data_IF_700808424578
#
_entry.id   IF_700808424578
#
_cell.length_a   1.000
_cell.length_b   1.000
_cell.length_c   1.000
_cell.angle_alpha   90.00
_cell.angle_beta   90.00
_cell.angle_gamma   90.00
#
_symmetry.space_group_name_H-M   'P 1'
#
loop_
_entity.id
_entity.type
_entity.pdbx_description
1 polymer ?
#
# COMPACT_ATOMS: atom_id res chain seq x y z
N UNK A 1 16.24 12.43 28.47
CA UNK A 1 15.92 11.72 27.72
C UNK A 1 14.65 10.75 28.08
N UNK A 2 13.99 11.28 29.38
CA UNK A 2 12.68 11.05 29.57
C UNK A 2 11.81 11.93 28.56
N UNK A 3 12.17 13.30 28.34
CA UNK A 3 11.32 14.18 27.51
C UNK A 3 11.02 13.62 26.35
N UNK A 4 12.09 12.97 25.66
CA UNK A 4 11.78 12.27 23.87
C UNK A 4 11.11 10.91 24.02
N UNK A 5 10.80 10.17 24.71
CA UNK A 5 10.19 9.26 24.96
C UNK A 5 8.78 9.58 25.03
N UNK A 6 8.35 10.43 25.79
CA UNK A 6 7.20 11.13 26.75
C UNK A 6 6.37 11.64 24.99
N UNK A 7 7.23 12.42 24.26
CA UNK A 7 7.06 13.29 23.24
C UNK A 7 6.32 12.31 22.29
N UNK A 8 6.84 11.12 21.83
CA UNK A 8 7.14 9.82 21.01
C UNK A 8 5.36 9.10 21.48
N UNK A 9 5.41 9.17 22.87
CA UNK A 9 4.23 8.26 23.21
C UNK A 9 3.00 9.28 22.87
N UNK A 10 2.97 10.65 23.04
CA UNK A 10 1.76 11.19 22.88
C UNK A 10 1.38 11.38 21.61
N UNK A 11 2.49 11.95 20.84
CA UNK A 11 2.42 11.50 19.45
C UNK A 11 1.90 10.64 18.39
N UNK A 12 2.10 9.26 19.08
CA UNK A 12 1.82 8.21 18.65
C UNK A 12 0.37 7.60 18.85
N UNK A 13 0.16 8.43 20.33
CA UNK A 13 -1.67 8.22 20.77
C UNK A 13 -2.47 9.08 20.03
N UNK A 14 -2.26 10.80 19.94
CA UNK A 14 -3.07 11.13 19.21
C UNK A 14 -3.24 11.35 17.33
N UNK A 15 -1.71 11.48 17.51
CA UNK A 15 -1.80 11.41 15.93
C UNK A 15 -2.10 9.71 15.33
N UNK A 16 -1.48 8.75 15.79
CA UNK A 16 -1.64 7.31 15.35
C UNK A 16 -2.83 6.93 15.39
N UNK A 17 -4.22 7.61 16.74
CA UNK A 17 -5.61 7.36 16.52
C UNK A 17 -6.46 8.29 15.32
N UNK A 18 -6.03 9.63 15.41
CA UNK A 18 -6.23 9.92 14.73
C UNK A 18 -6.30 9.59 13.20
N UNK A 19 -4.99 8.94 12.53
CA UNK A 19 -4.85 8.10 11.34
C UNK A 19 -5.61 7.33 11.13
N UNK A 20 -5.94 6.44 12.38
CA UNK A 20 -6.62 5.08 12.62
C UNK A 20 -8.28 5.31 12.00
N UNK A 21 -8.79 6.37 13.01
CA UNK A 21 -10.38 6.65 12.26
C UNK A 21 -10.14 7.18 11.19
N UNK A 22 -9.52 8.05 10.78
CA UNK A 22 -9.58 8.92 9.47
C UNK A 22 -9.58 7.78 8.39
N UNK A 23 -7.89 6.56 8.20
CA UNK A 23 -7.82 6.44 7.59
C UNK A 23 -8.91 4.70 7.35
N UNK A 24 -9.98 4.67 9.02
CA UNK A 24 -10.69 3.33 8.53
C UNK A 24 -11.88 4.06 7.87
N UNK A 25 -12.31 4.67 8.34
CA UNK A 25 -13.48 5.67 7.95
C UNK A 25 -12.86 5.87 6.35
N UNK A 26 -12.06 6.58 5.54
CA UNK A 26 -11.50 6.54 4.17
C UNK A 26 -12.06 5.49 3.40
N UNK A 27 -11.18 4.01 3.98
CA UNK A 27 -10.94 3.14 3.28
C UNK A 27 -12.24 2.60 3.20
N UNK A 28 -12.91 2.77 4.27
CA UNK A 28 -14.52 2.22 4.31
C UNK A 28 -15.44 2.93 3.04
N UNK A 29 -15.36 3.83 3.30
CA UNK A 29 -16.23 5.07 2.00
C UNK A 29 -15.44 4.64 0.85
N UNK A 30 -14.52 4.62 0.49
CA UNK A 30 -13.63 3.78 -1.10
C UNK A 30 -14.38 2.72 -1.33
N UNK A 31 -14.19 1.59 -0.37
CA UNK A 31 -14.84 -0.08 -0.97
C UNK A 31 -16.22 0.49 -1.23
N UNK A 32 -17.04 1.08 -0.29
CA UNK A 32 -18.74 1.33 -0.67
C UNK A 32 -18.94 2.05 -1.70
N UNK A 33 -17.96 3.05 -2.41
CA UNK A 33 -18.24 3.72 -3.22
C UNK A 33 -17.65 2.62 -4.40
N UNK A 34 -16.84 2.20 -4.47
CA UNK A 34 -16.36 1.39 -6.16
C UNK A 34 -16.68 0.24 -5.88
N UNK A 35 -17.62 -0.38 -4.81
CA UNK A 35 -18.55 -1.59 -4.85
C UNK A 35 -19.91 -1.06 -5.49
N UNK A 36 -20.65 0.04 -5.50
CA UNK A 36 -21.56 0.76 -5.29
C UNK A 36 -22.13 0.60 -6.96
N UNK A 37 -21.41 1.72 -7.13
CA UNK A 37 -21.11 2.15 -8.57
C UNK A 37 -21.03 1.36 -10.07
N UNK A 38 -21.91 0.68 -10.81
CA UNK A 38 -21.92 -0.11 -11.53
C UNK A 38 -20.76 -0.12 -12.70
N UNK A 39 -20.70 1.10 -13.16
CA UNK A 39 -19.70 1.17 -14.43
C UNK A 39 -17.91 1.14 -13.58
N UNK A 40 -17.82 1.00 -12.54
CA UNK A 40 -16.85 0.93 -11.94
C UNK A 40 -16.34 -0.79 -11.67
N UNK A 41 -17.39 -1.40 -11.27
CA UNK A 41 -17.15 -3.27 -11.71
C UNK A 41 -16.69 -3.52 -12.52
N UNK A 42 -16.84 -3.47 -13.75
CA UNK A 42 -16.03 -3.91 -14.84
C UNK A 42 -14.46 -2.89 -15.40
N UNK A 43 -13.92 -2.16 -14.34
CA UNK A 43 -12.98 -1.92 -14.76
C UNK A 43 -12.07 -2.45 -13.84
N UNK A 44 -10.47 -2.47 -14.86
CA UNK A 44 -9.73 -3.42 -14.33
C UNK A 44 -8.82 -2.13 -12.80
N UNK A 45 -8.83 -0.90 -13.39
CA UNK A 45 -8.45 -0.03 -12.44
C UNK A 45 -8.68 -0.17 -10.87
N UNK A 46 -10.16 0.00 -10.85
CA UNK A 46 -10.85 -0.04 -9.90
C UNK A 46 -10.82 -1.02 -8.55
N UNK A 47 -10.82 -2.25 -9.56
CA UNK A 47 -10.73 -3.38 -9.00
C UNK A 47 -8.98 -3.44 -8.09
N UNK A 48 -7.81 -3.05 -8.72
CA UNK A 48 -6.37 -3.04 -8.12
C UNK A 48 -6.78 -2.23 -6.78
N UNK A 49 -7.13 -0.50 -7.05
CA UNK A 49 -7.67 -0.04 -5.78
C UNK A 49 -8.52 -0.43 -4.84
N UNK A 50 -9.90 -1.38 -4.64
CA UNK A 50 -10.53 -2.05 -4.35
C UNK A 50 -9.32 -2.74 -3.30
N UNK A 51 -8.84 -3.51 -4.04
CA UNK A 51 -7.41 -4.71 -3.24
C UNK A 51 -6.39 -4.07 -2.00
N UNK A 52 -6.41 -2.53 -3.21
CA UNK A 52 -5.33 -1.53 -1.95
C UNK A 52 -6.34 -1.37 -0.76
N UNK A 53 -7.69 -0.65 -0.83
CA UNK A 53 -7.99 -0.64 0.26
C UNK A 53 -8.42 -1.29 1.50
N UNK A 54 -8.78 -3.02 0.94
CA UNK A 54 -8.88 -3.80 1.56
C UNK A 54 -7.32 -4.27 2.41
N UNK A 55 -5.84 -3.93 1.78
CA UNK A 55 -4.88 -4.04 2.10
C UNK A 55 -4.48 -3.08 3.17
N UNK A 56 -4.79 -1.77 3.22
CA UNK A 56 -5.02 -0.28 4.16
C UNK A 56 -5.33 -0.57 5.06
N UNK A 57 -6.75 -1.36 5.26
CA UNK A 57 -7.63 -1.60 6.76
C UNK A 57 -6.65 -2.42 7.23
N UNK A 58 -6.27 -3.96 6.58
CA UNK A 58 -5.47 -4.89 6.99
C UNK A 58 -4.09 -4.65 8.12
N UNK A 59 -3.65 -3.63 6.97
CA UNK A 59 -2.21 -2.63 8.14
C UNK A 59 -2.69 -1.65 8.73
N UNK A 60 -3.62 -1.18 9.03
CA UNK A 60 -4.31 -0.17 10.09
C UNK A 60 -4.73 -1.19 11.31
N UNK A 61 -5.00 -1.94 10.88
CA UNK A 61 -5.46 -3.08 12.08
C UNK A 61 -4.23 -3.45 12.86
N UNK A 62 -3.03 -4.07 12.03
CA UNK A 62 -1.87 -5.11 12.03
C UNK A 62 -0.93 -4.24 12.72
N UNK A 63 -0.58 -3.08 11.97
CA UNK A 63 0.51 -2.19 12.16
C UNK A 63 0.14 -1.48 12.99
N UNK A 64 -0.43 -0.17 12.42
CA UNK A 64 -0.93 1.17 13.56
C UNK A 64 -1.31 0.96 14.62
N UNK A 65 -2.51 -0.14 14.98
CA UNK A 65 -3.12 -0.53 15.78
C UNK A 65 -2.46 -1.15 17.28
N UNK A 66 -1.37 -1.54 16.91
CA UNK A 66 -0.21 -2.37 17.39
C UNK A 66 0.62 -1.65 17.97
N UNK A 67 0.83 -0.58 17.23
CA UNK A 67 1.99 0.19 17.44
C UNK A 67 1.26 1.52 18.59
N UNK A 68 -0.27 1.92 18.16
CA UNK A 68 -0.39 2.78 19.21
C UNK A 68 -0.59 1.87 20.94
N UNK A 69 -0.83 0.65 20.86
CA UNK A 69 -0.64 -0.37 22.09
C UNK A 69 0.64 -0.59 22.84
N UNK A 70 1.75 -0.75 21.48
CA UNK A 70 2.89 -0.33 22.46
C UNK A 70 3.58 0.35 22.59
N UNK A 71 3.29 1.46 22.15
CA UNK A 71 3.64 2.44 22.18
C UNK A 71 3.13 3.92 22.62
N UNK A 72 2.33 3.81 22.89
CA UNK A 72 1.04 4.67 23.65
C UNK A 72 1.08 4.45 24.55
N UNK A 73 0.35 3.08 24.62
CA UNK A 73 0.04 2.48 25.91
C UNK A 73 0.66 1.74 26.89
N UNK A 74 1.99 1.29 26.53
CA UNK A 74 3.02 0.65 26.85
C UNK A 74 2.31 -0.60 27.21
N UNK A 75 1.24 -1.09 26.29
CA UNK A 75 0.82 -2.60 26.55
C UNK A 75 1.67 -3.62 25.37
N UNK A 76 2.26 -4.20 25.98
CA UNK A 76 3.40 -5.25 25.77
C UNK A 76 3.03 -6.43 25.18
N UNK A 77 1.94 -6.47 24.19
CA UNK A 77 1.53 -7.42 23.46
C UNK A 77 1.89 -8.32 22.91
N UNK A 78 3.09 -8.04 22.37
CA UNK A 78 4.26 -8.20 21.40
C UNK A 78 5.38 -8.98 21.73
N UNK A 79 5.77 -9.03 23.19
CA UNK A 79 6.60 -9.75 23.88
C UNK A 79 6.18 -10.73 24.75
N UNK A 80 4.95 -11.21 24.60
CA UNK A 80 4.35 -12.15 25.51
C UNK A 80 3.93 -13.32 24.80
N UNK A 81 4.11 -13.46 23.31
CA UNK A 81 4.65 -14.74 21.99
C UNK A 81 4.92 -14.59 21.04
N UNK A 82 6.13 -15.42 20.83
CA UNK A 82 7.38 -15.51 19.83
C UNK A 82 6.24 -15.68 18.54
N UNK A 83 5.07 -16.27 18.77
CA UNK A 83 4.22 -16.33 17.10
C UNK A 83 3.74 -15.35 17.25
N UNK A 84 3.05 -14.57 17.63
CA UNK A 84 2.80 -13.15 17.38
C UNK A 84 3.91 -11.83 16.98
N UNK A 85 5.57 -12.21 17.74
CA UNK A 85 6.17 -11.14 16.63
C UNK A 85 6.23 -11.93 15.30
N UNK A 86 6.60 -12.88 15.46
CA UNK A 86 7.04 -13.60 14.13
C UNK A 86 6.00 -13.53 13.08
N UNK A 87 4.69 -13.53 13.41
CA UNK A 87 3.39 -13.68 12.33
C UNK A 87 3.24 -11.63 12.35
N UNK A 88 3.09 -11.02 12.98
CA UNK A 88 2.94 -9.68 12.39
C UNK A 88 4.30 -8.75 11.98
N UNK A 89 5.44 -9.55 12.02
CA UNK A 89 6.24 -8.55 10.76
C UNK A 89 6.17 -9.15 9.81
N UNK A 90 6.15 -10.58 9.64
CA UNK A 90 5.52 -11.40 8.23
C UNK A 90 4.15 -10.09 7.28
N UNK A 91 3.66 -10.11 8.73
CA UNK A 91 1.61 -9.49 7.93
C UNK A 91 2.37 -7.97 7.17
N UNK A 92 3.25 -7.27 7.98
CA UNK A 92 3.47 -6.31 7.93
C UNK A 92 4.38 -5.97 6.64
N UNK A 93 5.39 -6.72 6.73
CA UNK A 93 6.35 -6.68 5.27
C UNK A 93 5.39 -7.05 3.79
N UNK A 94 4.79 -8.46 3.85
CA UNK A 94 4.27 -8.97 2.72
C UNK A 94 3.17 -8.17 2.78
N UNK A 95 2.76 -7.84 3.49
CA UNK A 95 1.03 -6.68 3.17
C UNK A 95 0.77 -5.20 2.89
N UNK A 96 2.21 -4.55 3.68
CA UNK A 96 2.18 -2.98 3.60
C UNK A 96 2.74 -2.54 1.82
N UNK A 97 3.46 -3.79 1.56
CA UNK A 97 4.27 -3.25 -0.32
C UNK A 97 2.48 -3.76 -1.49
N UNK A 98 1.31 -4.55 -1.23
CA UNK A 98 0.03 -4.78 -1.69
C UNK A 98 0.02 -3.54 -2.31
N UNK A 99 -0.71 -2.47 -1.30
CA UNK A 99 -1.09 -0.95 -1.68
C UNK A 99 -0.66 -0.16 -2.94
N UNK A 100 0.89 -0.33 -2.59
CA UNK A 100 1.67 0.84 -4.02
C UNK A 100 2.17 -0.47 -5.15
N UNK A 101 2.03 -1.62 -5.09
CA UNK A 101 1.95 -2.18 -6.43
C UNK A 101 0.46 -2.36 -7.29
N UNK A 102 -0.42 -2.20 -6.54
CA UNK A 102 -1.50 -1.62 -6.88
C UNK A 102 -2.04 -0.60 -7.29
N UNK A 103 -1.28 0.29 -6.84
CA UNK A 103 -1.21 1.81 -7.62
C UNK A 103 -0.88 1.60 -8.78
N UNK A 104 0.35 0.81 -9.09
CA UNK A 104 1.30 0.87 -10.00
C UNK A 104 0.33 0.15 -11.25
N UNK A 105 -0.23 -1.04 -10.97
CA UNK A 105 -1.15 -1.81 -12.16
C UNK A 105 -2.29 -0.70 -12.56
N UNK A 106 -2.77 0.01 -11.36
CA UNK A 106 -3.65 1.26 -11.88
C UNK A 106 -3.59 1.92 -12.74
N UNK A 107 -2.44 2.74 -12.29
CA UNK A 107 -1.54 2.99 -13.48
C UNK A 107 -1.30 3.39 -14.71
N UNK A 108 -0.71 1.60 -14.65
CA UNK A 108 -0.26 0.87 -15.99
C UNK A 108 -1.96 0.52 -16.73
N UNK A 109 -2.57 0.16 -15.61
CA UNK A 109 -4.06 -0.02 -16.83
C UNK A 109 -4.51 0.74 -17.26
N UNK A 110 -4.40 2.04 -16.78
CA UNK A 110 -5.16 3.16 -16.85
C UNK A 110 -4.60 4.03 -18.12
N UNK A 111 -3.02 3.73 -18.56
CA UNK A 111 -2.40 4.13 -19.48
C UNK A 111 -2.91 2.76 -20.96
N UNK A 112 -2.73 2.10 -20.40
CA UNK A 112 -3.38 1.24 -21.71
C UNK A 112 -4.74 1.10 -22.33
N UNK A 113 -5.73 1.60 -21.57
CA UNK A 113 -6.95 1.81 -21.77
C UNK A 113 -6.97 3.25 -22.02
N UNK A 114 -6.04 4.18 -22.08
CA UNK A 114 -5.85 5.53 -22.78
C UNK A 114 -5.51 5.71 -23.86
N UNK A 115 -4.48 4.40 -24.25
CA UNK A 115 -3.60 4.13 -25.60
C UNK A 115 -4.57 4.19 -26.29
N UNK A 116 -3.89 4.94 -27.67
CA UNK A 116 -4.43 5.00 -28.93
C UNK A 116 -4.36 3.83 -29.63
N UNK A 117 -2.92 2.85 -29.49
CA UNK A 117 -2.94 1.43 -30.06
C UNK A 117 -3.68 0.79 -29.09
N UNK A 118 -4.68 -0.15 -30.58
CA UNK A 118 -5.99 -1.28 -29.62
C UNK A 118 -5.31 -2.36 -29.49
N UNK A 119 -3.99 -2.68 -29.66
CA UNK A 119 -3.21 -4.33 -29.01
C UNK A 119 -3.00 -3.82 -27.47
N UNK A 120 -2.69 -2.44 -27.44
CA UNK A 120 -2.14 -2.20 -25.85
C UNK A 120 -3.85 -1.66 -25.11
N UNK A 121 -4.74 -1.52 -25.41
CA UNK A 121 -6.37 -1.45 -24.73
C UNK A 121 -6.39 -2.99 -24.55
N UNK A 122 -6.13 -4.12 -25.32
CA UNK A 122 -6.77 -5.51 -25.00
C UNK A 122 -5.95 -5.89 -24.03
N UNK A 123 -5.19 -5.43 -23.30
CA UNK A 123 -4.19 -6.04 -22.14
C UNK A 123 -4.84 -5.35 -20.90
N UNK A 124 -5.75 -4.46 -20.95
CA UNK A 124 -6.83 -3.72 -19.86
C UNK A 124 -8.36 -4.78 -20.34
N UNK A 125 -7.85 -5.97 -19.51
CA UNK A 125 -9.24 -7.15 -19.15
C UNK A 125 -9.46 -7.33 -17.56
N UNK A 126 -10.58 -7.16 -17.33
CA UNK A 126 -11.02 -7.73 -15.77
C UNK A 126 -10.30 -9.15 -15.74
N UNK A 127 -10.11 -10.14 -16.86
CA UNK A 127 -9.20 -11.42 -16.59
C UNK A 127 -7.77 -11.23 -15.78
N UNK A 128 -7.18 -10.15 -16.42
CA UNK A 128 -5.79 -10.42 -16.85
C UNK A 128 -5.52 -9.44 -15.28
N UNK A 129 -6.42 -8.17 -14.91
CA UNK A 129 -6.38 -7.84 -13.41
C UNK A 129 -5.99 -9.23 -12.18
N UNK A 130 -7.19 -9.86 -12.17
CA UNK A 130 -7.77 -10.83 -11.52
C UNK A 130 -5.61 -11.60 -11.66
N UNK A 131 -5.46 -11.74 -12.65
CA UNK A 131 -4.39 -12.74 -12.98
C UNK A 131 -3.08 -11.80 -12.19
N UNK A 132 -2.96 -10.80 -12.34
CA UNK A 132 -1.74 -10.01 -12.10
C UNK A 132 -2.15 -9.32 -10.52
N UNK A 133 -3.13 -9.10 -9.91
CA UNK A 133 -3.46 -9.34 -8.56
C UNK A 133 -2.77 -10.02 -7.67
N UNK A 134 -3.48 -11.23 -7.87
CA UNK A 134 -3.12 -12.72 -7.95
C UNK A 134 -1.63 -13.37 -7.82
N UNK A 135 -1.05 -13.00 -9.02
CA UNK A 135 0.20 -13.20 -8.96
C UNK A 135 1.61 -11.95 -8.54
N UNK A 136 0.93 -10.62 -7.92
CA UNK A 136 1.26 -10.03 -7.14
C UNK A 136 1.10 -10.31 -5.32
N UNK A 137 0.17 -10.52 -5.48
CA UNK A 137 -0.18 -11.36 -3.86
C UNK A 137 1.19 -12.40 -3.60
N UNK A 138 0.97 -13.14 -4.00
CA UNK A 138 2.29 -14.46 -4.13
C UNK A 138 3.18 -13.72 -3.96
N UNK A 139 3.83 -13.42 -4.90
CA UNK A 139 5.28 -12.45 -4.40
C UNK A 139 4.84 -11.96 -3.76
N UNK A 140 4.19 -10.81 -2.96
CA UNK A 140 4.58 -10.22 -1.81
C UNK A 140 4.52 -11.06 -0.46
N UNK A 141 3.94 -12.44 -0.49
CA UNK A 141 4.07 -13.13 0.59
C UNK A 141 4.75 -13.73 0.76
N UNK A 142 5.48 -14.30 -0.62
CA UNK A 142 6.91 -15.10 -0.92
C UNK A 142 7.97 -14.26 -0.21
N UNK A 143 7.95 -12.59 -0.70
CA UNK A 143 8.67 -12.37 0.01
C UNK A 143 8.73 -11.71 1.44
N UNK A 144 7.53 -12.03 2.12
CA UNK A 144 7.55 -11.92 3.52
C UNK A 144 8.40 -13.12 4.28
N UNK A 145 8.37 -14.18 3.59
CA UNK A 145 8.87 -15.26 4.17
C UNK A 145 10.38 -15.40 4.91
N UNK A 146 11.01 -14.62 4.90
CA UNK A 146 12.50 -14.20 5.28
C UNK A 146 12.36 -13.43 7.09
N UNK A 147 11.23 -12.89 6.65
CA UNK A 147 10.66 -12.15 7.90
C UNK A 147 9.79 -12.63 8.89
N UNK A 148 9.22 -13.58 8.66
CA UNK A 148 8.83 -14.69 9.55
C UNK A 148 9.87 -15.78 10.56
N UNK A 149 10.66 -15.95 9.62
CA UNK A 149 11.40 -17.00 9.84
C UNK A 149 13.30 -16.64 11.09
N UNK A 150 13.48 -14.94 10.92
CA UNK A 150 14.32 -14.21 11.66
C UNK A 150 14.09 -13.27 12.49
N UNK A 151 13.00 -13.26 12.24
CA UNK A 151 12.35 -12.43 13.90
C UNK A 151 12.25 -13.28 14.48
N UNK A 152 12.86 -12.27 16.39
CA UNK A 152 12.25 -13.54 17.01
C UNK A 152 12.65 -12.44 18.39
N UNK A 153 12.35 -12.99 19.54
CA UNK A 153 12.28 -12.07 20.92
C UNK A 153 13.89 -12.34 21.15
N UNK A 154 14.33 -11.16 21.27
CA UNK A 154 16.07 -10.70 21.78
C UNK A 154 16.03 -11.36 23.80
N UNK A 155 16.73 -11.86 23.86
CA UNK A 155 16.83 -12.40 25.06
C UNK A 155 17.90 -11.67 25.83
N UNK A 156 18.44 -10.96 25.25
CA UNK A 156 19.01 -9.33 26.10
C UNK A 156 17.77 -8.53 26.42
N UNK A 157 17.29 -8.05 25.59
CA UNK A 157 16.55 -6.44 25.14
C UNK A 157 14.96 -6.91 25.58
N UNK A 158 14.32 -8.42 25.44
CA UNK A 158 13.08 -8.54 24.86
C UNK A 158 12.32 -7.94 24.22
N UNK A 159 12.87 -7.60 23.27
CA UNK A 159 12.18 -7.21 22.12
C UNK A 159 12.08 -7.61 20.98
N UNK A 160 10.95 -8.06 20.47
CA UNK A 160 10.69 -8.02 18.94
C UNK A 160 11.53 -7.53 17.95
N UNK A 161 12.93 -8.22 17.49
CA UNK A 161 13.84 -7.73 16.38
C UNK A 161 14.51 -8.77 15.82
N UNK A 162 14.67 -8.51 14.08
CA UNK A 162 15.53 -9.37 13.66
C UNK A 162 16.77 -9.81 14.32
N UNK A 163 16.94 -11.55 14.22
CA UNK A 163 18.03 -11.57 14.55
C UNK A 163 19.49 -12.51 13.58
N UNK A 164 18.73 -11.70 12.53
CA UNK A 164 19.86 -12.06 11.10
C UNK A 164 20.18 -10.51 10.61
N UNK A 165 21.69 -10.53 10.96
CA UNK A 165 22.52 -9.52 10.30
C UNK A 165 22.05 -9.06 8.58
N UNK A 166 22.16 -10.09 7.36
CA UNK A 166 21.77 -10.20 6.48
C UNK A 166 20.33 -9.79 6.14
N UNK A 167 19.32 -9.87 7.06
CA UNK A 167 18.00 -9.83 6.87
C UNK A 167 17.93 -7.92 7.31
N UNK A 168 18.50 -7.31 8.43
CA UNK A 168 18.83 -6.11 8.63
C UNK A 168 19.20 -5.29 7.76
N UNK A 169 20.56 -5.63 7.16
CA UNK A 169 21.41 -5.05 5.78
C UNK A 169 19.91 -4.85 4.94
N UNK A 170 19.05 -5.71 4.28
CA UNK A 170 18.42 -6.23 3.28
C UNK A 170 17.14 -4.79 3.79
N UNK A 171 16.58 -4.80 4.76
CA UNK A 171 15.29 -3.88 5.26
C UNK A 171 15.62 -2.80 4.32
N UNK A 172 16.18 -1.82 4.92
CA UNK A 172 16.23 -0.60 4.78
C UNK A 172 16.40 -0.62 2.64
N UNK A 173 16.99 -1.17 1.82
CA UNK A 173 16.95 -1.30 0.93
C UNK A 173 15.73 -2.13 0.22
N UNK A 174 15.19 -2.99 0.95
CA UNK A 174 14.17 -3.35 0.47
C UNK A 174 12.96 -2.43 0.50
N UNK A 175 12.69 -1.48 1.95
CA UNK A 175 11.65 -0.15 2.09
C UNK A 175 12.13 0.72 0.69
N UNK A 176 13.10 1.44 0.93
CA UNK A 176 13.93 2.06 -0.08
C UNK A 176 13.38 1.73 -1.81
N UNK A 177 14.19 0.62 -1.84
CA UNK A 177 13.99 0.03 -3.34
C UNK A 177 12.49 -0.11 -3.54
N UNK A 178 11.73 -1.51 -3.11
CA UNK A 178 10.58 -2.24 -3.00
C UNK A 178 9.39 -1.44 -2.77
N UNK A 179 9.53 -0.67 -2.04
CA UNK A 179 8.46 0.07 -1.70
C UNK A 179 8.55 1.41 -2.47
N UNK A 180 9.02 2.00 -2.11
CA UNK A 180 8.91 3.41 -2.56
C UNK A 180 9.97 3.85 -4.00
N UNK A 181 11.21 3.49 -4.30
CA UNK A 181 11.75 3.68 -5.74
C UNK A 181 10.84 3.04 -6.82
N UNK A 182 10.71 1.75 -6.93
CA UNK A 182 10.31 1.09 -7.84
C UNK A 182 8.56 1.52 -8.23
N UNK A 183 8.17 1.81 -6.90
CA UNK A 183 6.38 1.99 -7.40
C UNK A 183 6.25 3.84 -7.65
N UNK A 184 7.21 4.66 -7.16
CA UNK A 184 6.82 5.76 -7.10
C UNK A 184 7.52 6.37 -8.99
N UNK A 185 8.45 5.93 -9.21
CA UNK A 185 9.44 5.54 -10.67
C UNK A 185 7.73 4.87 -11.48
N UNK A 186 7.77 3.76 -11.41
CA UNK A 186 6.43 2.90 -12.33
C UNK A 186 4.88 4.39 -12.51
N UNK A 187 4.41 4.82 -11.48
CA UNK A 187 3.75 5.22 -11.20
C UNK A 187 3.77 6.87 -11.88
N UNK A 188 5.06 7.33 -11.97
CA UNK A 188 5.40 8.96 -12.58
C UNK A 188 5.46 8.59 -14.20
N UNK A 189 6.34 7.31 -14.60
CA UNK A 189 6.02 6.99 -15.78
C UNK A 189 4.78 7.19 -16.74
N UNK A 190 4.30 6.06 -15.94
CA UNK A 190 2.62 5.82 -16.76
C UNK A 190 1.34 6.88 -16.98
N UNK A 191 1.75 7.38 -15.42
CA UNK A 191 0.67 8.41 -14.94
C UNK A 191 1.20 9.98 -15.96
N UNK A 192 2.25 9.96 -16.30
CA UNK A 192 3.00 10.75 -17.30
C UNK A 192 2.09 10.40 -18.78
N UNK A 193 2.48 9.49 -19.28
CA UNK A 193 1.62 8.70 -20.33
C UNK A 193 0.18 8.78 -20.66
N UNK A 194 -0.53 8.36 -19.48
CA UNK A 194 -1.60 8.37 -19.33
C UNK A 194 -2.21 10.04 -19.40
N UNK A 195 -1.88 10.89 -19.34
CA UNK A 195 -1.95 12.55 -18.71
C UNK A 195 -1.87 12.92 -20.53
N UNK A 196 -0.46 12.36 -21.24
CA UNK A 196 -0.21 12.65 -22.48
C UNK A 196 -1.65 12.35 -23.35
N UNK A 197 -2.13 10.81 -23.32
CA UNK A 197 -2.81 10.37 -23.93
C UNK A 197 -4.20 10.92 -23.67
N UNK A 198 -4.71 11.48 -22.79
CA UNK A 198 -6.48 12.13 -22.34
C UNK A 198 -5.96 13.24 -22.92
N UNK A 199 -5.11 14.41 -22.58
CA UNK A 199 -4.79 15.90 -22.77
C UNK A 199 -5.06 15.57 -24.74
N UNK A 200 -4.34 14.40 -25.22
CA UNK A 200 -4.47 14.23 -26.67
C UNK A 200 -5.86 13.36 -27.28
N UNK A 201 -7.10 13.72 -26.74
CA UNK A 201 -8.56 12.40 -26.78
C UNK A 201 -9.53 13.53 -26.93
N UNK A 202 -9.16 14.44 -25.97
CA UNK A 202 -10.30 15.41 -25.60
C UNK A 202 -11.72 15.89 -26.04
N UNK A 203 -12.38 14.72 -27.30
CA UNK A 203 -13.40 14.68 -27.62
C UNK A 203 -14.21 13.73 -27.81
N UNK A 204 -14.12 13.03 -26.80
CA UNK A 204 -15.17 11.53 -26.92
C UNK A 204 -16.17 11.76 -25.08
N UNK A 205 -17.30 11.84 -25.17
CA UNK A 205 -18.08 11.96 -24.14
C UNK A 205 -18.25 10.98 -23.25
N UNK A 206 -17.24 9.31 -23.42
CA UNK A 206 -16.81 8.63 -22.65
C UNK A 206 -16.01 9.08 -21.30
N UNK A 207 -15.13 10.08 -21.52
CA UNK A 207 -14.15 10.06 -20.86
C UNK A 207 -14.09 10.50 -19.50
N UNK A 208 -15.96 10.78 -19.08
CA UNK A 208 -15.74 11.80 -17.86
C UNK A 208 -14.95 10.36 -16.39
N UNK A 209 -15.57 9.66 -16.09
CA UNK A 209 -15.17 8.25 -15.19
C UNK A 209 -13.66 8.79 -15.44
N UNK A 210 -13.10 8.19 -17.15
CA UNK A 210 -11.57 7.97 -17.29
C UNK A 210 -10.89 9.25 -16.34
N UNK A 211 -11.59 10.70 -16.97
CA UNK A 211 -10.60 11.51 -16.43
C UNK A 211 -10.60 11.80 -14.80
N UNK A 212 -11.78 11.74 -14.16
CA UNK A 212 -12.50 11.04 -12.63
C UNK A 212 -10.97 10.44 -12.13
N UNK A 213 -10.60 9.12 -12.72
CA UNK A 213 -9.66 8.26 -12.38
C UNK A 213 -8.23 8.84 -12.71
N UNK A 214 -7.98 9.55 -13.85
CA UNK A 214 -6.99 10.24 -14.10
C UNK A 214 -6.53 11.36 -12.77
N UNK A 215 -7.39 11.97 -12.59
CA UNK A 215 -7.48 13.21 -11.63
C UNK A 215 -7.27 12.39 -10.64
N UNK A 216 -7.74 11.29 -9.40
CA UNK A 216 -7.19 10.67 -8.31
C UNK A 216 -5.73 9.87 -8.56
N UNK A 217 -5.55 9.63 -9.85
CA UNK A 217 -4.12 9.00 -9.66
C UNK A 217 -2.96 10.11 -9.52
N UNK A 218 -3.10 11.03 -10.05
CA UNK A 218 -2.56 12.10 -10.23
C UNK A 218 -2.77 12.37 -8.85
N UNK A 219 -3.40 12.76 -8.17
CA UNK A 219 -3.51 13.26 -6.60
C UNK A 219 -3.02 12.00 -5.47
N UNK A 220 -3.32 11.28 -5.73
CA UNK A 220 -2.49 10.09 -5.46
C UNK A 220 -0.90 10.23 -5.27
N UNK A 221 -0.33 10.37 -6.69
CA UNK A 221 0.90 10.53 -6.88
C UNK A 221 1.74 11.56 -6.25
N UNK A 222 0.64 12.79 -6.26
CA UNK A 222 1.41 14.12 -5.42
C UNK A 222 1.59 13.99 -4.09
N UNK A 223 0.59 12.95 -3.41
CA UNK A 223 0.46 12.88 -2.31
C UNK A 223 1.73 11.25 -1.64
N UNK A 224 2.50 10.54 -2.46
CA UNK A 224 2.96 9.78 -2.40
C UNK A 224 4.35 9.86 -2.52
N UNK A 225 4.44 11.70 -3.44
CA UNK A 225 5.70 11.85 -3.20
C UNK A 225 5.86 12.48 -1.71
N UNK A 226 4.90 13.71 -1.11
CA UNK A 226 5.09 14.45 -0.34
C UNK A 226 5.46 13.35 0.82
N UNK A 227 4.28 12.15 0.98
CA UNK A 227 4.39 11.75 2.35
C UNK A 227 5.80 10.44 2.53
N UNK A 228 6.24 9.97 1.10
CA UNK A 228 7.43 9.00 1.55
C UNK A 228 8.71 9.74 1.57
N UNK A 229 8.87 10.65 1.08
CA UNK A 229 10.15 11.99 1.76
C UNK A 229 10.11 12.66 2.66
N UNK A 230 10.66 11.66 3.90
CA UNK A 230 10.73 12.05 5.44
C UNK A 230 11.17 13.53 5.79
#
# INVERSE_FOLDING_TARGET
MVTLSYIIQQYTIYVGCFLFITGLAGNIIHIYILSVVSSYRSNPCTFYFLIASICDILILFVALLSRILETGFRVDLFCSSIIWCKFRNYFIYSVTIIPFYCQCLATVDQYFVTSKNIELRRFSTMRQAYWNSLLLIVICLLHGIPFFLYYDISPTTHICASMNIRLTLYLPISVLGLLTFIPSSLTIIFGFLTYRNVSQSVGLTHQHADRQLVNMLCMQIILILITTIP
#
